data_IF_395699283320
#
_entry.id   IF_395699283320
#
_cell.length_a   1.000
_cell.length_b   1.000
_cell.length_c   1.000
_cell.angle_alpha   90.00
_cell.angle_beta   90.00
_cell.angle_gamma   90.00
#
_symmetry.space_group_name_H-M   'P 1'
#
loop_
_entity.id
_entity.type
_entity.pdbx_description
1 polymer ?
#
# COMPACT_ATOMS: atom_id res chain seq x y z
N UNK A 1 37.20 31.19 -6.38
CA UNK A 1 35.64 31.45 -6.73
C UNK A 1 35.26 30.56 -8.01
N UNK A 2 35.65 31.71 -9.09
CA UNK A 2 35.37 31.24 -10.16
C UNK A 2 35.43 29.72 -10.48
N UNK A 3 36.43 28.58 -10.72
CA UNK A 3 37.16 27.48 -10.98
C UNK A 3 35.64 26.90 -10.14
N UNK A 4 35.35 27.07 -8.71
CA UNK A 4 34.02 26.14 -8.05
C UNK A 4 32.94 26.41 -8.65
N UNK A 5 32.15 27.47 -8.81
CA UNK A 5 31.23 28.16 -9.61
C UNK A 5 31.22 27.01 -10.82
N UNK A 6 32.40 27.31 -11.58
CA UNK A 6 32.23 25.74 -13.28
C UNK A 6 31.81 24.41 -12.59
N UNK A 7 32.74 24.04 -11.78
CA UNK A 7 32.87 22.73 -10.81
C UNK A 7 31.51 22.39 -11.03
N UNK A 8 30.81 23.33 -9.75
CA UNK A 8 29.37 22.86 -9.21
C UNK A 8 28.28 23.27 -10.61
N UNK A 9 28.42 24.23 -11.26
CA UNK A 9 27.71 23.75 -12.69
C UNK A 9 27.35 22.73 -13.32
N UNK A 10 29.14 22.29 -13.71
CA UNK A 10 29.09 20.79 -14.64
C UNK A 10 28.80 20.26 -13.95
N UNK A 11 29.00 19.32 -12.30
CA UNK A 11 27.77 18.06 -11.85
C UNK A 11 26.55 18.41 -11.72
N UNK A 12 25.87 20.10 -11.57
CA UNK A 12 24.79 19.90 -11.45
C UNK A 12 24.08 19.40 -12.99
N UNK A 13 24.63 19.98 -14.57
CA UNK A 13 24.28 19.65 -15.43
C UNK A 13 24.39 18.21 -15.76
N UNK A 14 25.42 17.50 -15.31
CA UNK A 14 25.75 15.80 -15.37
C UNK A 14 24.75 15.25 -14.53
N UNK A 15 24.48 15.89 -13.68
CA UNK A 15 23.63 14.97 -12.77
C UNK A 15 22.10 15.32 -13.46
N UNK A 16 21.72 16.51 -14.32
CA UNK A 16 19.98 16.60 -14.88
C UNK A 16 20.59 15.44 -15.47
N UNK A 17 21.16 15.42 -16.73
CA UNK A 17 21.44 14.53 -18.09
C UNK A 17 21.24 13.40 -17.36
N UNK A 18 21.64 13.39 -16.46
CA UNK A 18 21.58 11.40 -15.83
C UNK A 18 20.25 11.16 -15.19
N UNK A 19 19.62 12.21 -14.52
CA UNK A 19 18.09 11.55 -13.76
C UNK A 19 17.36 12.07 -15.05
N UNK A 20 17.27 12.57 -16.18
CA UNK A 20 16.45 12.87 -17.35
C UNK A 20 16.63 11.51 -17.79
N UNK A 21 18.03 10.84 -17.91
CA UNK A 21 17.62 9.56 -18.82
C UNK A 21 16.96 7.95 -17.87
N UNK A 22 17.06 8.28 -16.67
CA UNK A 22 17.07 7.32 -15.65
C UNK A 22 15.37 7.69 -15.30
N UNK A 23 14.58 8.70 -15.72
CA UNK A 23 13.20 9.11 -16.12
C UNK A 23 12.79 9.00 -17.41
N UNK A 24 13.36 8.97 -18.00
CA UNK A 24 12.69 8.23 -19.57
C UNK A 24 12.58 6.74 -19.46
N UNK A 25 13.68 5.79 -18.87
CA UNK A 25 13.84 4.45 -18.88
C UNK A 25 12.83 3.79 -17.41
N UNK A 26 12.90 4.55 -16.42
CA UNK A 26 11.61 3.91 -15.82
C UNK A 26 10.33 4.62 -16.35
N UNK A 27 10.04 5.50 -16.65
CA UNK A 27 8.72 6.00 -17.64
C UNK A 27 8.36 4.69 -18.85
N UNK A 28 9.24 4.19 -19.68
CA UNK A 28 9.10 3.35 -20.46
C UNK A 28 8.89 2.30 -19.35
N UNK A 29 9.61 1.71 -18.64
CA UNK A 29 9.69 0.64 -18.26
C UNK A 29 8.04 0.36 -16.97
N UNK A 30 7.41 1.51 -16.82
CA UNK A 30 6.21 1.55 -16.57
C UNK A 30 4.93 1.35 -17.03
N UNK A 31 5.41 2.07 -18.93
CA UNK A 31 4.41 2.04 -19.72
C UNK A 31 4.03 0.75 -20.11
N UNK A 32 5.61 0.15 -19.92
CA UNK A 32 5.71 -1.56 -20.72
C UNK A 32 4.79 -2.37 -19.50
N UNK A 33 5.12 -2.30 -18.43
CA UNK A 33 4.60 -3.13 -17.09
C UNK A 33 2.78 -2.61 -17.16
N UNK A 34 2.40 -1.64 -17.38
CA UNK A 34 1.31 -1.15 -18.13
C UNK A 34 0.40 -2.08 -18.46
N UNK A 35 1.06 -2.74 -19.15
CA UNK A 35 0.13 -3.67 -20.68
C UNK A 35 0.66 -5.05 -20.61
N UNK A 36 1.20 -5.57 -18.95
CA UNK A 36 1.41 -6.66 -19.18
C UNK A 36 0.03 -7.67 -18.20
N UNK A 37 -0.45 -8.57 -18.81
CA UNK A 37 -1.69 -9.35 -18.03
C UNK A 37 -0.61 -10.28 -16.52
N UNK A 38 -0.72 -9.47 -15.72
CA UNK A 38 -0.09 -10.05 -14.39
C UNK A 38 -0.77 -11.02 -14.02
N UNK A 39 -1.96 -11.28 -14.05
CA UNK A 39 -2.89 -12.59 -13.28
C UNK A 39 -2.14 -13.69 -14.07
N UNK A 40 -2.22 -13.79 -15.78
CA UNK A 40 -2.26 -14.57 -16.27
C UNK A 40 -0.55 -15.01 -16.35
N UNK A 41 0.60 -13.96 -16.30
CA UNK A 41 1.74 -13.88 -15.52
C UNK A 41 1.98 -15.24 -14.26
N UNK A 42 0.89 -14.24 -13.26
CA UNK A 42 0.98 -15.16 -12.06
C UNK A 42 0.71 -17.00 -12.46
N UNK A 43 -0.04 -17.43 -12.58
CA UNK A 43 -0.23 -18.51 -13.23
C UNK A 43 0.48 -18.85 -13.77
N UNK A 44 0.74 -18.70 -14.91
CA UNK A 44 1.98 -19.50 -15.63
C UNK A 44 3.40 -19.40 -14.14
N UNK A 45 3.94 -18.62 -13.86
CA UNK A 45 4.93 -18.93 -12.73
C UNK A 45 4.62 -20.05 -11.92
N UNK A 46 3.45 -20.13 -11.50
CA UNK A 46 2.54 -21.05 -10.21
C UNK A 46 3.13 -22.30 -11.31
N UNK A 47 2.74 -22.11 -12.52
CA UNK A 47 2.66 -24.15 -13.18
C UNK A 47 4.01 -24.34 -13.65
N UNK A 48 5.06 -23.28 -13.18
CA UNK A 48 6.61 -23.43 -13.36
C UNK A 48 7.15 -23.78 -12.51
N UNK A 49 6.86 -23.31 -11.41
CA UNK A 49 7.81 -23.59 -9.82
C UNK A 49 7.08 -25.14 -9.83
N UNK A 50 6.48 -25.32 -10.06
CA UNK A 50 5.91 -27.16 -9.94
C UNK A 50 7.05 -27.95 -10.23
N UNK A 51 8.20 -27.60 -10.96
CA UNK A 51 9.34 -28.35 -11.38
C UNK A 51 10.49 -28.21 -11.05
N UNK A 52 10.37 -27.00 -10.27
CA UNK A 52 12.03 -26.48 -9.77
C UNK A 52 12.25 -26.72 -7.96
N UNK A 53 12.79 -27.74 -7.50
CA UNK A 53 13.04 -28.17 -6.35
C UNK A 53 13.77 -27.44 -5.29
N UNK A 54 14.60 -26.28 -5.99
CA UNK A 54 15.65 -25.70 -4.95
C UNK A 54 15.15 -23.95 -4.54
N UNK A 55 14.37 -23.82 -4.35
CA UNK A 55 14.16 -22.18 -3.59
C UNK A 55 12.65 -22.29 -2.53
N UNK A 56 12.98 -23.14 -1.65
CA UNK A 56 12.40 -23.30 -0.32
C UNK A 56 12.01 -22.14 0.50
N UNK A 57 12.26 -20.51 -0.39
CA UNK A 57 12.02 -19.60 0.08
C UNK A 57 10.52 -18.91 -0.20
N UNK A 58 9.87 -19.30 -1.05
CA UNK A 58 8.27 -18.88 -0.63
C UNK A 58 7.20 -20.24 -1.61
N UNK A 59 7.14 -20.90 -0.76
CA UNK A 59 6.17 -22.01 -1.69
C UNK A 59 4.80 -21.01 -1.59
N UNK A 60 4.44 -20.10 -1.98
CA UNK A 60 3.28 -19.42 -2.20
C UNK A 60 2.76 -20.34 -3.76
N UNK A 61 2.25 -21.20 -3.64
CA UNK A 61 1.73 -22.13 -4.44
C UNK A 61 0.42 -21.85 -5.28
N UNK A 62 0.03 -20.99 -4.29
CA UNK A 62 -1.70 -20.57 -5.08
C UNK A 62 -1.92 -18.36 -4.66
N UNK A 63 -1.50 -18.08 -5.40
CA UNK A 63 -1.52 -16.60 -5.39
C UNK A 63 -3.10 -16.45 -4.57
N UNK A 64 -3.75 -16.88 -5.23
CA UNK A 64 -4.97 -16.98 -4.29
C UNK A 64 -5.67 -17.53 -3.11
N UNK A 65 -4.55 -17.55 -2.00
CA UNK A 65 -4.01 -18.43 -0.85
C UNK A 65 -3.49 -16.41 -0.40
N UNK A 66 -3.15 -15.82 -0.87
CA UNK A 66 -2.93 -14.45 -0.17
C UNK A 66 -4.01 -14.00 0.17
N UNK A 67 -3.77 -12.97 1.56
CA UNK A 67 -4.16 -11.77 1.50
C UNK A 67 -3.17 -10.45 1.78
N UNK A 68 -4.42 -9.28 1.17
CA UNK A 68 -3.75 -8.37 0.59
C UNK A 68 -4.85 -6.99 1.76
N UNK A 69 -3.39 -6.81 2.75
CA UNK A 69 -3.83 -5.81 3.65
C UNK A 69 -3.36 -4.73 2.92
N UNK A 70 -4.24 -3.34 3.02
CA UNK A 70 -4.45 -2.09 2.46
C UNK A 70 -4.53 -1.08 3.15
N UNK A 71 -3.49 -0.15 3.93
CA UNK A 71 -3.35 0.65 4.67
C UNK A 71 -3.68 2.05 3.88
N UNK A 72 -4.50 2.43 4.27
CA UNK A 72 -5.08 4.54 3.64
C UNK A 72 -4.59 5.00 4.99
N UNK A 73 -3.45 5.73 5.19
CA UNK A 73 -3.57 6.75 6.28
C UNK A 73 -4.38 8.05 5.78
N UNK A 74 -4.59 8.36 6.53
CA UNK A 74 -5.70 9.89 6.53
C UNK A 74 -5.12 11.01 7.79
N UNK A 75 -5.48 12.15 7.22
CA UNK A 75 -5.05 13.34 8.39
C UNK A 75 -6.06 14.27 8.21
N UNK A 76 -6.55 14.44 6.86
CA UNK A 76 -7.72 15.76 6.85
C UNK A 76 -7.80 15.85 5.24
N UNK A 77 -8.05 14.65 4.34
CA UNK A 77 -8.37 14.76 3.42
C UNK A 77 -9.90 14.42 2.62
N UNK A 78 -10.38 15.40 1.90
CA UNK A 78 -12.13 15.25 1.78
C UNK A 78 -12.38 14.00 1.44
N UNK A 79 -13.53 13.46 2.20
CA UNK A 79 -14.49 12.60 1.98
C UNK A 79 -14.56 12.11 0.41
N UNK A 80 -14.57 12.89 -0.65
CA UNK A 80 -14.44 12.08 -1.88
C UNK A 80 -12.98 11.70 -2.59
N UNK A 81 -12.06 12.60 -2.26
CA UNK A 81 -10.91 11.52 -2.28
C UNK A 81 -10.61 9.81 -1.88
N UNK A 82 -11.45 10.24 -0.48
CA UNK A 82 -11.50 8.63 0.36
C UNK A 82 -11.99 7.67 -0.23
N UNK A 83 -13.16 8.39 -0.58
CA UNK A 83 -14.50 7.50 -1.38
C UNK A 83 -13.79 6.78 -2.78
N UNK A 84 -13.30 8.28 -3.63
CA UNK A 84 -12.54 7.16 -4.68
C UNK A 84 -11.80 6.17 -4.43
N UNK A 85 -10.74 6.61 -3.87
CA UNK A 85 -9.88 5.59 -3.16
C UNK A 85 -10.39 4.20 -3.55
N UNK A 86 -11.58 4.30 -2.54
CA UNK A 86 -12.21 2.36 -1.90
C UNK A 86 -12.75 2.10 -3.12
N UNK A 87 -14.03 3.14 -3.86
CA UNK A 87 -14.65 2.57 -4.86
C UNK A 87 -13.22 2.19 -5.82
N UNK A 88 -12.38 2.40 -6.32
CA UNK A 88 -11.44 2.05 -6.89
C UNK A 88 -11.28 0.58 -6.11
N UNK A 89 -10.59 0.53 -5.16
CA UNK A 89 -10.73 -0.62 -4.55
C UNK A 89 -11.53 -1.85 -4.91
N UNK A 90 -12.59 -1.52 -4.80
CA UNK A 90 -13.96 -2.01 -4.56
C UNK A 90 -13.70 -2.18 -6.29
N UNK A 91 -13.81 -1.82 -7.43
CA UNK A 91 -13.64 -1.91 -9.00
C UNK A 91 -12.56 -2.61 -9.51
N UNK A 92 -11.34 -2.59 -8.44
CA UNK A 92 -10.06 -3.59 -8.78
C UNK A 92 -10.48 -4.54 -9.18
N UNK A 93 -9.77 -6.01 -9.72
CA UNK A 93 -9.83 -7.49 -10.40
C UNK A 93 -9.61 -8.42 -9.02
N UNK A 94 -8.91 -7.62 -8.21
CA UNK A 94 -8.37 -8.84 -7.35
C UNK A 94 -9.32 -9.42 -6.33
N UNK A 95 -9.37 -10.32 -5.52
CA UNK A 95 -10.13 -11.18 -4.52
C UNK A 95 -10.98 -10.42 -3.43
N UNK A 96 -12.19 -9.79 -3.41
CA UNK A 96 -12.46 -9.15 -2.14
C UNK A 96 -12.14 -9.35 -0.93
N UNK A 97 -12.86 -10.80 -0.86
CA UNK A 97 -12.89 -12.27 0.03
C UNK A 97 -11.42 -11.93 0.52
N UNK A 98 -10.21 -11.55 -0.02
CA UNK A 98 -9.40 -11.50 0.41
C UNK A 98 -8.25 -10.66 0.95
N UNK A 99 -9.55 -9.06 0.42
CA UNK A 99 -9.00 -7.17 1.04
C UNK A 99 -9.14 -7.13 2.29
N UNK A 100 -7.91 -6.71 3.23
CA UNK A 100 -8.59 -6.07 4.53
C UNK A 100 -7.91 -4.74 4.19
N UNK A 101 -8.73 -4.09 4.13
CA UNK A 101 -8.53 -2.68 4.04
C UNK A 101 -8.56 -1.93 5.36
N UNK A 102 -7.99 -1.16 5.93
CA UNK A 102 -7.72 -0.20 6.97
C UNK A 102 -7.77 1.28 6.83
N UNK A 103 -8.21 1.83 7.63
CA UNK A 103 -8.27 3.31 7.36
C UNK A 103 -7.55 3.84 8.75
N UNK A 104 -6.39 4.34 8.52
CA UNK A 104 -5.71 5.25 9.44
C UNK A 104 -6.17 6.68 9.73
N UNK A 105 -6.61 6.74 10.64
CA UNK A 105 -6.95 8.03 10.89
C UNK A 105 -6.07 8.89 12.16
N UNK A 106 -5.52 10.03 11.85
CA UNK A 106 -4.57 10.49 13.55
C UNK A 106 -5.76 11.45 13.83
N UNK A 107 -6.02 11.20 15.49
CA UNK A 107 -6.71 11.76 16.51
C UNK A 107 -7.02 13.37 16.14
N UNK A 108 -6.19 14.08 15.62
CA UNK A 108 -6.60 15.40 15.58
C UNK A 108 -7.43 15.76 14.33
N UNK A 109 -7.28 14.91 13.39
CA UNK A 109 -8.35 14.98 12.36
C UNK A 109 -9.48 14.32 12.41
N UNK A 110 -9.40 13.29 13.06
CA UNK A 110 -10.62 12.14 13.16
C UNK A 110 -11.93 13.28 13.96
N UNK A 111 -12.07 14.11 15.11
CA UNK A 111 -12.75 14.90 15.03
C UNK A 111 -13.96 15.89 13.98
N UNK A 112 -13.26 16.12 12.65
CA UNK A 112 -13.26 16.65 11.63
C UNK A 112 -13.98 15.96 10.84
N UNK A 113 -13.46 14.51 10.95
CA UNK A 113 -13.81 13.09 9.74
C UNK A 113 -15.14 12.26 10.64
N UNK A 114 -15.27 12.73 11.44
CA UNK A 114 -16.24 11.52 12.18
C UNK A 114 -17.60 11.33 11.10
N UNK A 115 -17.80 12.50 10.64
CA UNK A 115 -19.72 11.88 9.82
C UNK A 115 -18.67 11.36 8.67
N UNK A 116 -17.67 12.10 7.98
CA UNK A 116 -17.60 11.03 6.79
C UNK A 116 -16.90 9.65 6.71
N UNK A 117 -16.31 9.23 8.21
CA UNK A 117 -15.40 8.42 7.99
C UNK A 117 -17.13 7.08 8.32
N UNK A 118 -18.05 7.70 9.03
CA UNK A 118 -19.41 6.99 9.10
C UNK A 118 -20.15 6.54 7.88
N UNK A 119 -20.08 7.88 7.10
CA UNK A 119 -20.59 7.03 5.31
C UNK A 119 -19.85 6.20 4.96
N UNK A 120 -18.32 6.30 5.08
CA UNK A 120 -17.64 5.69 4.33
C UNK A 120 -17.99 3.95 4.85
N UNK A 121 -17.76 3.95 6.11
CA UNK A 121 -18.06 2.49 7.13
C UNK A 121 -19.18 2.13 6.42
N UNK A 122 -20.77 3.06 6.45
CA UNK A 122 -21.50 2.14 5.89
C UNK A 122 -21.52 2.05 4.23
N UNK A 123 -20.94 2.57 3.34
CA UNK A 123 -20.85 2.42 2.32
C UNK A 123 -19.94 0.88 1.68
N UNK A 124 -18.96 1.06 2.39
CA UNK A 124 -17.57 0.05 2.15
C UNK A 124 -17.44 -0.96 3.08
N UNK A 125 -18.09 -1.10 4.55
CA UNK A 125 -18.02 -1.92 5.42
C UNK A 125 -18.04 -3.18 4.85
N UNK A 126 -18.87 -3.33 4.21
CA UNK A 126 -19.05 -5.24 3.18
C UNK A 126 -18.45 -4.96 2.58
N UNK A 127 -17.57 -4.29 1.72
CA UNK A 127 -17.12 -4.59 0.19
C UNK A 127 -15.96 -5.37 0.32
N UNK A 128 -15.13 -5.54 1.22
CA UNK A 128 -14.13 -6.44 1.40
C UNK A 128 -14.17 -7.56 2.83
N UNK A 129 -13.23 -8.04 2.78
CA UNK A 129 -13.45 -9.16 3.81
C UNK A 129 -13.20 -8.63 5.08
N UNK A 130 -12.94 -7.60 5.30
CA UNK A 130 -13.01 -6.42 6.64
C UNK A 130 -12.35 -5.29 6.14
N UNK A 131 -13.31 -3.60 6.88
CA UNK A 131 -12.71 -3.23 6.90
C UNK A 131 -12.88 -1.98 8.02
N UNK A 132 -11.50 -1.48 8.51
CA UNK A 132 -10.66 -1.39 9.53
C UNK A 132 -10.61 0.03 9.74
N UNK A 133 -11.15 0.71 10.39
CA UNK A 133 -11.14 2.42 10.87
C UNK A 133 -10.09 1.72 11.93
N UNK A 134 -9.17 2.68 12.15
CA UNK A 134 -8.37 3.12 12.92
C UNK A 134 -7.32 4.46 13.52
N UNK A 135 -7.69 4.76 14.70
CA UNK A 135 -7.38 6.00 15.15
C UNK A 135 -6.35 5.62 15.68
N UNK A 136 -5.30 6.97 15.43
CA UNK A 136 -3.94 6.97 15.84
C UNK A 136 -3.75 7.82 17.17
N UNK A 137 -3.60 7.26 18.29
CA UNK A 137 -3.52 8.90 19.41
C UNK A 137 -2.42 9.68 19.29
N UNK A 138 -2.70 11.06 19.68
CA UNK A 138 -1.80 11.77 19.66
C UNK A 138 -0.80 12.20 20.94
N UNK A 139 0.58 12.25 20.57
CA UNK A 139 1.46 12.48 21.54
C UNK A 139 1.97 11.27 22.58
N UNK A 140 1.76 9.97 21.40
CA UNK A 140 2.87 9.03 22.03
C UNK A 140 4.08 9.04 22.28
N UNK A 141 4.22 9.15 23.92
CA UNK A 141 5.82 9.02 24.10
C UNK A 141 7.08 7.64 23.30
N UNK A 142 7.70 8.77 23.29
CA UNK A 142 8.95 8.25 22.41
C UNK A 142 8.43 7.80 20.91
N UNK A 143 7.32 8.25 20.31
CA UNK A 143 6.98 8.34 18.75
C UNK A 143 6.94 9.82 18.13
N UNK A 144 7.27 9.50 17.17
CA UNK A 144 7.50 11.00 16.09
C UNK A 144 6.24 10.99 15.57
N UNK A 145 5.19 12.12 15.51
CA UNK A 145 4.10 12.21 14.67
C UNK A 145 4.23 12.45 13.22
N UNK A 146 3.48 11.73 12.53
CA UNK A 146 3.70 11.63 10.92
C UNK A 146 2.76 10.54 10.34
N UNK A 147 2.66 10.47 9.24
CA UNK A 147 2.18 8.86 8.37
C UNK A 147 2.82 7.98 8.41
N UNK A 148 3.83 7.76 8.75
CA UNK A 148 4.95 6.33 9.34
C UNK A 148 4.34 5.93 10.67
N UNK A 149 4.00 6.40 11.41
CA UNK A 149 3.66 6.13 12.81
C UNK A 149 2.32 5.66 12.82
N UNK A 150 1.22 6.81 12.03
CA UNK A 150 -0.45 5.87 11.70
C UNK A 150 -0.27 5.19 11.16
N UNK A 151 0.55 5.08 10.23
CA UNK A 151 0.84 3.54 9.11
C UNK A 151 0.97 2.31 10.19
N UNK A 152 2.07 2.85 11.56
CA UNK A 152 2.64 1.44 11.80
C UNK A 152 1.95 1.08 13.01
N UNK A 153 0.52 2.32 13.70
CA UNK A 153 -0.29 1.80 14.29
C UNK A 153 -1.38 1.02 13.62
N UNK A 154 -2.45 1.35 12.35
CA UNK A 154 -2.76 1.01 11.71
C UNK A 154 -2.51 -0.52 11.43
N UNK A 155 -1.27 -0.88 10.94
CA UNK A 155 -0.82 -2.33 10.96
C UNK A 155 -0.84 -3.18 12.03
N UNK A 156 -0.51 -2.57 13.34
CA UNK A 156 -0.64 -3.06 14.59
C UNK A 156 -1.82 -3.35 15.18
N UNK A 157 -2.79 -2.52 14.53
CA UNK A 157 -4.55 -2.85 15.13
C UNK A 157 -5.19 -3.71 13.98
N UNK A 158 -4.58 -3.83 12.75
CA UNK A 158 -5.15 -4.53 11.64
C UNK A 158 -4.83 -6.28 12.19
N UNK A 159 -3.56 -6.12 12.48
CA UNK A 159 -3.17 -7.63 12.91
C UNK A 159 -3.52 -8.14 14.77
N UNK A 160 -3.79 -7.14 15.38
CA UNK A 160 -4.32 -7.47 16.93
C UNK A 160 -6.03 -8.00 16.62
N UNK A 161 -6.88 -7.30 15.61
CA UNK A 161 -8.09 -6.89 15.83
C UNK A 161 -8.21 -7.75 14.45
N UNK A 162 -7.63 -8.10 13.53
CA UNK A 162 -8.28 -9.49 12.58
C UNK A 162 -7.63 -10.41 12.19
N UNK A 163 -6.04 -10.04 11.79
CA UNK A 163 -5.02 -11.34 11.39
C UNK A 163 -4.97 -12.37 12.36
N UNK A 164 -4.43 -11.92 13.42
CA UNK A 164 -4.80 -12.81 14.43
C UNK A 164 -5.52 -13.85 15.13
N UNK A 165 -7.13 -13.01 15.28
CA UNK A 165 -8.34 -13.57 15.67
C UNK A 165 -9.12 -14.71 14.42
N UNK A 166 -8.62 -14.26 12.90
CA UNK A 166 -9.02 -15.15 11.66
C UNK A 166 -7.90 -15.85 11.36
N UNK A 167 -6.85 -16.25 12.86
CA UNK A 167 -5.28 -17.28 12.23
C UNK A 167 -5.20 -16.65 10.70
N UNK A 168 -4.71 -15.82 10.64
CA UNK A 168 -4.08 -15.84 8.71
C UNK A 168 -2.49 -15.91 8.87
N UNK A 169 -1.86 -16.89 8.50
CA UNK A 169 -0.32 -17.01 8.33
C UNK A 169 0.12 -15.81 7.80
N UNK A 170 1.14 -15.44 8.31
CA UNK A 170 1.88 -14.11 8.48
C UNK A 170 2.19 -14.10 6.82
N UNK A 171 3.23 -15.30 6.39
CA UNK A 171 3.42 -15.65 5.23
C UNK A 171 2.63 -15.45 3.99
N UNK A 172 1.20 -15.45 3.99
CA UNK A 172 0.15 -15.39 3.55
C UNK A 172 0.10 -14.05 3.25
N UNK A 173 0.65 -13.18 3.81
CA UNK A 173 0.16 -11.50 3.88
C UNK A 173 1.01 -10.87 3.19
N UNK A 174 0.11 -9.94 2.06
CA UNK A 174 1.05 -8.91 1.12
C UNK A 174 0.29 -7.96 2.04
N UNK A 175 0.89 -6.57 2.37
CA UNK A 175 0.49 -5.50 2.67
C UNK A 175 1.35 -4.26 1.62
N UNK A 176 0.58 -3.30 1.47
CA UNK A 176 0.61 -1.93 0.72
C UNK A 176 0.05 -1.03 1.51
N UNK A 177 0.44 0.64 1.08
CA UNK A 177 0.58 1.53 1.84
C UNK A 177 -0.01 3.12 0.75
#
# INVERSE_FOLDING_TARGET
MAIFIILFDIYWLLKTIYLSFHLRASFREMRKNLKIDWQSKLVQDANRKGQSIDDKRLAISDWQSLYHVIILPMYNEPYEIIRGSLESLRNAAYLKDKCIVVLGVEEEGYKNLKEDIGKIEKEFGNAFLKFLVTVHPAHLPGEMPGKGSNETWAAKEARRIIIDPLQIPYEHILASV
#
